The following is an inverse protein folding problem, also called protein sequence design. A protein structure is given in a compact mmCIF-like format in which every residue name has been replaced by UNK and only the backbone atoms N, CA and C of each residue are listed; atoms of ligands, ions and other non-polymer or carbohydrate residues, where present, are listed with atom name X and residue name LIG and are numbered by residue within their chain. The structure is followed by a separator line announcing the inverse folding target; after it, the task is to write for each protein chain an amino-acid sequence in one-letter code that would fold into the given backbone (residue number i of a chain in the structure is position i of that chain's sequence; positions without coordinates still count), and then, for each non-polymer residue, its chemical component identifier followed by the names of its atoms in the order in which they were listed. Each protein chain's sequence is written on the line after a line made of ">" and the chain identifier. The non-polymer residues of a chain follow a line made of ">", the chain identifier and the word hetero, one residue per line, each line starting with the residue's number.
data_IF_622916103952
#
_entry.id   IF_622916103952
#
_cell.length_a   1.000
_cell.length_b   1.000
_cell.length_c   1.000
_cell.angle_alpha   90.00
_cell.angle_beta   90.00
_cell.angle_gamma   90.00
#
_symmetry.space_group_name_H-M   'P 1'
#
loop_
_entity.id
_entity.type
_entity.pdbx_description
1 polymer ?
#
# COMPACT_ATOMS: atom_id res chain seq x y z
N UNK A 1 -1.64 4.26 56.67
CA UNK A 1 -0.76 5.32 55.76
C UNK A 1 -0.87 4.45 54.55
N UNK A 2 -2.04 4.49 53.46
CA UNK A 2 -2.62 4.13 52.24
C UNK A 2 -1.82 5.37 51.27
N UNK A 3 -0.96 4.99 50.14
CA UNK A 3 -0.99 5.47 48.80
C UNK A 3 -2.05 5.74 48.33
N UNK A 4 -1.97 6.63 47.37
CA UNK A 4 -2.97 6.68 46.70
C UNK A 4 -2.82 5.91 45.36
N UNK A 5 -3.24 5.06 44.74
CA UNK A 5 -3.60 4.37 43.52
C UNK A 5 -3.50 5.27 42.68
N UNK A 6 -3.17 6.30 41.75
CA UNK A 6 -4.12 7.08 40.40
C UNK A 6 -4.35 5.87 39.58
N UNK A 7 -5.13 5.42 39.36
CA UNK A 7 -5.86 4.77 38.49
C UNK A 7 -4.92 5.59 37.00
N UNK A 8 -4.55 4.66 35.99
CA UNK A 8 -4.39 5.70 34.64
C UNK A 8 -5.79 5.45 34.00
N UNK A 9 -6.54 6.37 33.80
CA UNK A 9 -7.93 6.71 32.84
C UNK A 9 -7.43 6.79 31.61
N UNK A 10 -8.24 5.94 31.36
CA UNK A 10 -7.87 5.60 29.25
C UNK A 10 -8.66 6.37 28.90
N UNK A 11 -8.64 7.97 28.70
CA UNK A 11 -9.25 9.08 28.39
C UNK A 11 -8.74 9.30 26.94
N UNK A 12 -9.20 9.48 25.98
CA UNK A 12 -8.96 10.15 24.89
C UNK A 12 -8.16 9.18 23.78
N UNK A 13 -8.22 8.05 22.53
CA UNK A 13 -7.92 8.68 21.77
C UNK A 13 -8.90 9.65 20.68
N UNK A 14 -8.28 10.40 21.26
CA UNK A 14 -7.96 11.86 20.92
C UNK A 14 -8.29 11.44 19.21
N UNK A 15 -8.86 11.44 18.11
CA UNK A 15 -8.80 12.45 17.00
C UNK A 15 -8.00 13.03 16.41
N UNK A 16 -6.93 12.46 16.28
CA UNK A 16 -5.36 13.61 16.04
C UNK A 16 -5.23 13.68 15.05
N UNK A 17 -5.99 15.08 14.48
CA UNK A 17 -5.65 15.26 13.14
C UNK A 17 -4.19 14.64 13.20
N UNK A 18 -4.48 14.02 11.39
CA UNK A 18 -3.29 13.37 10.58
C UNK A 18 -2.17 14.36 10.89
N UNK A 19 -0.52 14.04 11.27
CA UNK A 19 0.31 14.75 11.06
C UNK A 19 0.12 15.77 9.42
N UNK A 20 1.00 16.84 8.86
CA UNK A 20 1.29 17.06 7.76
C UNK A 20 1.62 15.69 7.11
N UNK A 21 2.62 15.70 7.37
CA UNK A 21 3.54 14.28 6.60
C UNK A 21 2.78 13.13 6.25
N UNK A 22 1.77 12.76 7.12
CA UNK A 22 0.48 12.04 7.02
C UNK A 22 -0.13 12.40 5.86
N UNK A 23 -0.87 13.29 6.12
CA UNK A 23 -1.49 13.88 5.02
C UNK A 23 -0.90 13.86 3.84
N UNK A 24 0.15 13.96 4.07
CA UNK A 24 0.93 14.06 2.40
C UNK A 24 1.15 12.64 1.41
N UNK A 25 1.81 11.84 2.46
CA UNK A 25 2.21 10.42 2.54
C UNK A 25 0.85 9.75 1.82
N UNK A 26 -0.31 9.61 2.82
CA UNK A 26 -1.82 9.34 2.19
C UNK A 26 -2.27 9.83 0.60
N UNK A 27 -2.17 11.27 0.82
CA UNK A 27 -2.36 11.62 -0.44
C UNK A 27 -1.98 11.27 -2.15
N UNK A 28 -0.55 10.48 -1.22
CA UNK A 28 0.58 10.57 -2.85
C UNK A 28 0.68 9.03 -3.12
N UNK A 29 -0.03 8.28 -2.08
CA UNK A 29 -0.08 6.66 -2.07
C UNK A 29 -1.59 6.59 -2.99
N UNK A 30 -2.39 7.52 -2.54
CA UNK A 30 -3.75 7.60 -3.42
C UNK A 30 -3.42 7.93 -4.57
N UNK A 31 -3.30 8.79 -5.05
CA UNK A 31 -2.27 9.63 -6.36
C UNK A 31 -1.49 8.21 -7.22
N UNK A 32 -0.83 7.88 -6.74
CA UNK A 32 0.07 6.65 -7.05
C UNK A 32 -1.21 5.56 -7.48
N UNK A 33 -1.88 5.43 -6.95
CA UNK A 33 -2.47 4.04 -6.86
C UNK A 33 -3.90 4.24 -8.21
N UNK A 34 -4.07 5.57 -8.03
CA UNK A 34 -5.01 6.11 -9.39
C UNK A 34 -4.47 6.24 -10.29
N UNK A 35 -3.24 6.38 -10.57
CA UNK A 35 -2.28 6.25 -11.93
C UNK A 35 -2.01 4.84 -12.23
N UNK A 36 -1.64 3.99 -11.59
CA UNK A 36 -1.03 2.28 -11.72
C UNK A 36 -2.56 2.44 -12.34
N UNK A 37 -3.94 2.42 -11.61
CA UNK A 37 -5.14 1.98 -12.45
C UNK A 37 -5.19 2.53 -13.82
N UNK A 38 -5.15 3.87 -14.06
CA UNK A 38 -5.21 4.68 -15.46
C UNK A 38 -4.06 4.02 -16.59
N UNK A 39 -3.06 3.96 -16.01
CA UNK A 39 -1.74 2.87 -16.96
C UNK A 39 -2.45 1.69 -16.96
N UNK A 40 -2.70 1.02 -16.23
CA UNK A 40 -3.13 -0.46 -16.86
C UNK A 40 -4.42 -0.45 -17.13
N UNK A 41 -5.50 0.50 -17.60
CA UNK A 41 -6.67 0.81 -18.35
C UNK A 41 -5.98 1.41 -19.75
N UNK A 42 -5.06 2.29 -19.80
CA UNK A 42 -4.55 2.31 -21.04
C UNK A 42 -3.41 1.86 -21.78
N UNK A 43 -3.06 0.23 -20.97
CA UNK A 43 -2.06 -0.48 -21.84
C UNK A 43 -1.15 -0.37 -21.44
N UNK A 44 -0.31 0.79 -20.59
CA UNK A 44 0.64 1.44 -20.57
C UNK A 44 1.19 0.58 -19.81
N UNK A 45 1.79 -0.48 -19.94
CA UNK A 45 2.50 -1.43 -18.69
C UNK A 45 3.44 -0.97 -17.89
N UNK A 46 4.87 -0.43 -18.78
CA UNK A 46 5.60 0.12 -18.47
C UNK A 46 5.49 1.50 -17.29
N UNK A 47 4.31 2.25 -17.36
CA UNK A 47 3.91 3.59 -16.39
C UNK A 47 3.50 2.51 -15.59
N UNK A 48 2.37 1.88 -15.43
CA UNK A 48 2.17 0.73 -14.58
C UNK A 48 3.07 0.49 -13.22
N UNK A 49 4.68 -0.07 -13.81
CA UNK A 49 5.47 -0.19 -13.70
C UNK A 49 6.06 0.57 -12.68
N UNK A 50 6.14 1.67 -13.21
CA UNK A 50 7.02 2.72 -12.68
C UNK A 50 5.91 3.44 -11.28
N UNK A 51 4.66 3.59 -11.78
CA UNK A 51 3.55 3.70 -10.38
C UNK A 51 3.69 3.22 -9.35
N UNK A 52 3.76 1.42 -9.58
CA UNK A 52 3.64 0.53 -8.77
C UNK A 52 5.18 0.73 -7.89
N UNK A 53 6.27 0.92 -7.99
CA UNK A 53 7.63 1.09 -7.57
C UNK A 53 7.86 2.25 -6.78
N UNK A 54 6.83 3.49 -6.97
CA UNK A 54 6.23 4.30 -6.37
C UNK A 54 5.57 4.48 -5.00
N UNK A 55 4.44 3.22 -5.39
CA UNK A 55 3.64 3.13 -4.79
C UNK A 55 4.73 2.31 -3.17
N UNK A 56 5.12 1.20 -3.64
CA UNK A 56 6.27 0.37 -2.57
C UNK A 56 6.84 1.38 -1.92
N UNK A 57 7.67 2.48 -2.74
CA UNK A 57 8.08 3.49 -2.08
C UNK A 57 8.12 4.38 -0.77
N UNK A 58 6.85 4.72 -1.42
CA UNK A 58 5.55 5.45 -0.09
C UNK A 58 5.20 4.83 1.26
N UNK A 59 4.91 3.59 0.90
CA UNK A 59 4.66 2.35 2.02
C UNK A 59 5.95 2.13 2.72
N UNK A 60 6.95 1.72 2.48
CA UNK A 60 8.28 1.87 2.73
C UNK A 60 8.42 2.94 3.69
N UNK A 61 8.25 4.37 2.81
CA UNK A 61 8.76 5.40 3.61
C UNK A 61 7.89 6.09 4.68
N UNK A 62 5.99 5.51 4.53
CA UNK A 62 5.12 5.97 5.64
C UNK A 62 5.96 4.99 7.18
N UNK A 63 5.88 3.74 6.61
CA UNK A 63 6.61 2.32 7.46
C UNK A 63 7.76 2.87 8.27
N UNK A 64 8.92 3.70 7.62
CA UNK A 64 10.04 4.02 8.26
C UNK A 64 9.22 5.23 9.50
N UNK A 65 8.27 5.67 9.02
CA UNK A 65 7.78 7.03 9.91
C UNK A 65 6.38 7.03 10.75
N UNK A 66 6.39 5.79 11.15
CA UNK A 66 5.54 5.07 12.11
C UNK A 66 3.73 5.55 11.69
N UNK A 67 3.75 5.77 9.97
CA UNK A 67 2.35 6.21 9.60
C UNK A 67 2.21 4.34 8.65
N UNK A 68 1.25 4.06 9.20
CA UNK A 68 0.33 2.69 8.29
C UNK A 68 -0.97 3.21 7.48
N UNK A 69 0.08 2.28 6.03
CA UNK A 69 -0.98 2.95 4.77
C UNK A 69 -1.79 1.41 4.49
N UNK A 70 -2.66 1.07 4.74
CA UNK A 70 -3.76 -0.32 4.78
C UNK A 70 -4.04 -0.44 3.52
N UNK A 71 -4.64 0.69 2.82
CA UNK A 71 -4.98 0.75 1.41
C UNK A 71 -4.42 0.68 0.50
N UNK A 72 -2.60 0.54 0.72
CA UNK A 72 -1.53 0.74 -0.14
C UNK A 72 -0.95 -0.57 -0.19
N UNK A 73 -0.81 -0.83 1.13
CA UNK A 73 -0.38 -2.08 1.24
C UNK A 73 -1.16 -3.41 0.84
N UNK A 74 -2.68 -3.07 1.24
CA UNK A 74 -3.63 -4.33 0.18
C UNK A 74 -3.83 -3.98 -0.94
N UNK A 75 -3.79 -2.97 -1.59
CA UNK A 75 -3.22 -2.68 -2.88
C UNK A 75 -2.25 -3.92 -3.68
N UNK A 76 -0.35 -3.72 -3.18
CA UNK A 76 -0.16 -4.19 -3.32
C UNK A 76 0.31 -5.52 -3.13
N UNK A 77 -0.54 -5.92 -2.05
CA UNK A 77 -0.82 -7.42 -2.31
C UNK A 77 -1.86 -8.27 -3.21
N UNK A 78 -2.66 -7.34 -3.62
CA UNK A 78 -3.36 -7.51 -4.87
C UNK A 78 -2.85 -7.98 -6.06
N UNK A 79 -1.56 -6.77 -6.18
CA UNK A 79 -1.15 -6.74 -7.32
C UNK A 79 0.09 -8.01 -7.21
N UNK A 80 0.46 -8.18 -6.09
CA UNK A 80 1.22 -9.63 -6.60
C UNK A 80 0.58 -11.05 -6.55
N UNK A 81 -0.93 -10.96 -6.48
CA UNK A 81 -1.28 -12.42 -6.60
C UNK A 81 -1.48 -12.36 -8.27
N UNK A 82 -1.71 -11.15 -8.63
CA UNK A 82 -2.01 -10.96 -10.47
C UNK A 82 -0.72 -11.51 -11.18
N UNK A 83 0.12 -11.08 -10.91
CA UNK A 83 1.54 -11.45 -11.03
C UNK A 83 1.78 -12.79 -11.06
N UNK A 84 1.38 -13.72 -9.93
CA UNK A 84 1.88 -14.80 -9.89
C UNK A 84 0.69 -15.90 -10.74
N UNK A 85 -0.24 -15.23 -11.12
CA UNK A 85 -1.43 -16.04 -11.80
C UNK A 85 -0.81 -15.71 -13.31
N UNK A 86 -0.82 -14.54 -13.65
CA UNK A 86 0.16 -14.80 -14.55
C UNK A 86 1.22 -15.46 -15.69
N UNK A 87 2.42 -16.15 -14.33
CA UNK A 87 3.47 -16.76 -14.79
C UNK A 87 2.58 -18.00 -14.96
N UNK A 88 1.95 -18.90 -13.75
CA UNK A 88 1.07 -20.14 -14.26
C UNK A 88 0.34 -20.37 -15.79
N UNK A 89 -0.16 -19.17 -16.54
CA UNK A 89 -0.92 -19.69 -17.29
C UNK A 89 0.23 -19.32 -18.70
N UNK A 90 1.20 -18.28 -18.40
CA UNK A 90 2.42 -19.09 -19.37
C UNK A 90 3.12 -20.73 -19.59
N UNK A 91 3.26 -21.21 -18.29
CA UNK A 91 3.50 -22.40 -17.92
C UNK A 91 2.81 -23.49 -18.67
N UNK A 92 1.42 -23.29 -18.54
CA UNK A 92 0.35 -24.19 -18.73
C UNK A 92 -0.03 -24.09 -20.59
N UNK A 93 0.81 -23.01 -21.43
CA UNK A 93 0.60 -23.45 -22.53
C UNK A 93 1.18 -24.74 -22.98
N UNK A 94 0.35 -25.26 -23.93
CA UNK A 94 1.10 -26.67 -24.32
C UNK A 94 2.34 -26.52 -25.17
N UNK A 95 3.63 -27.20 -25.16
CA UNK A 95 4.73 -27.08 -25.86
C UNK A 95 4.02 -27.73 -26.95
N UNK A 96 3.69 -26.87 -28.10
CA UNK A 96 3.46 -27.47 -29.44
C UNK A 96 4.59 -27.99 -29.97
N UNK A 97 5.35 -29.27 -30.20
CA UNK A 97 6.62 -29.26 -30.56
C UNK A 97 6.65 -31.10 -30.62
N UNK A 98 5.96 -31.50 -31.97
CA UNK A 98 6.62 -32.76 -32.44
C UNK A 98 5.85 -33.41 -34.05
#
# INVERSE_FOLDING_TARGET
>A
MSLPQTTPVPEAAATARPSHFQQEIEDRAQRARASIERATAEGEDYLAEVHLAELESLVRLASENDVDLPAARDYLRAQRVIDLTALEERAAAPSCGA
#
